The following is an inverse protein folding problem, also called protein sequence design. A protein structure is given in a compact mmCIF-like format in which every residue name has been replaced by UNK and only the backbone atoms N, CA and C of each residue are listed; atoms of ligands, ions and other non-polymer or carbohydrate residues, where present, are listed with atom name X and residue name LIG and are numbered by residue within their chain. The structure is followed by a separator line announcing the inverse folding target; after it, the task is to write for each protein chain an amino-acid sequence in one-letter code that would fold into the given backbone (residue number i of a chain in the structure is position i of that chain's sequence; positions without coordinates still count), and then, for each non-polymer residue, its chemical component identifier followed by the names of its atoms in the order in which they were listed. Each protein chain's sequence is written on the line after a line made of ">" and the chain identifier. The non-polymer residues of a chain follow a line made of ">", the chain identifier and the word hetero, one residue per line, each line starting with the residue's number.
data_IF_044655598982
#
_entry.id   IF_044655598982
#
_cell.length_a   1.000
_cell.length_b   1.000
_cell.length_c   1.000
_cell.angle_alpha   90.00
_cell.angle_beta   90.00
_cell.angle_gamma   90.00
#
_symmetry.space_group_name_H-M   'P 1'
#
loop_
_entity.id
_entity.type
_entity.pdbx_description
1 polymer ?
#
# COMPACT_ATOMS: atom_id res chain seq x y z
N UNK A 1 -19.73 -10.72 -36.08
CA UNK A 1 -20.75 -10.83 -35.94
C UNK A 1 -21.16 -9.58 -34.76
N UNK A 2 -22.59 -9.37 -34.52
CA UNK A 2 -23.57 -8.36 -33.70
C UNK A 2 -23.26 -8.81 -32.53
N UNK A 3 -22.80 -7.63 -31.10
CA UNK A 3 -22.59 -7.49 -30.05
C UNK A 3 -24.46 -7.61 -29.02
N UNK A 4 -24.47 -8.64 -29.09
CA UNK A 4 -26.15 -9.19 -28.49
C UNK A 4 -26.68 -8.09 -27.16
N UNK A 5 -25.16 -7.94 -26.57
CA UNK A 5 -25.25 -7.24 -25.47
C UNK A 5 -23.95 -6.76 -24.96
N UNK A 6 -23.82 -5.51 -24.00
CA UNK A 6 -22.67 -4.65 -23.87
C UNK A 6 -23.07 -4.26 -22.39
N UNK A 7 -22.53 -4.91 -21.16
CA UNK A 7 -22.45 -3.88 -19.76
C UNK A 7 -21.16 -3.84 -19.48
N UNK A 8 -20.95 -1.94 -19.24
CA UNK A 8 -19.67 -1.45 -19.41
C UNK A 8 -19.86 -1.24 -17.85
N UNK A 9 -18.79 -1.05 -17.67
CA UNK A 9 -18.30 -0.29 -15.90
C UNK A 9 -19.26 0.80 -15.40
N UNK A 10 -19.41 1.58 -16.49
CA UNK A 10 -20.10 2.94 -15.78
C UNK A 10 -21.88 2.39 -15.39
N UNK A 11 -22.10 1.21 -16.16
CA UNK A 11 -23.80 0.79 -16.18
C UNK A 11 -23.28 -0.62 -14.79
N UNK A 12 -22.26 -0.84 -14.48
CA UNK A 12 -21.82 -1.80 -13.18
C UNK A 12 -21.78 -0.84 -11.98
N UNK A 13 -21.51 0.37 -12.27
CA UNK A 13 -21.33 1.44 -10.53
C UNK A 13 -23.02 1.94 -10.62
N UNK A 14 -23.59 2.42 -11.92
CA UNK A 14 -24.84 3.01 -11.77
C UNK A 14 -25.95 1.83 -11.13
N UNK A 15 -25.95 0.39 -11.66
CA UNK A 15 -26.43 -0.53 -11.01
C UNK A 15 -25.61 -1.30 -9.87
N UNK A 16 -24.97 -0.40 -9.03
CA UNK A 16 -24.37 -0.81 -8.03
C UNK A 16 -24.01 -2.46 -7.56
N UNK A 17 -23.49 -2.45 -8.70
CA UNK A 17 -22.82 -4.14 -9.01
C UNK A 17 -21.29 -4.12 -8.25
N UNK A 18 -20.41 -3.00 -8.93
CA UNK A 18 -19.09 -2.28 -8.55
C UNK A 18 -19.14 -1.24 -7.52
N UNK A 19 -18.42 -0.57 -7.12
CA UNK A 19 -18.52 -0.08 -6.17
C UNK A 19 -17.81 1.33 -7.20
N UNK A 20 -18.08 2.46 -6.90
CA UNK A 20 -17.32 3.97 -7.84
C UNK A 20 -16.43 3.89 -7.16
N UNK A 21 -15.13 4.23 -8.11
CA UNK A 21 -14.49 4.93 -7.43
C UNK A 21 -13.40 6.47 -8.63
N UNK A 22 -12.56 6.85 -7.57
CA UNK A 22 -12.32 8.35 -8.07
C UNK A 22 -10.70 8.12 -8.45
N UNK A 23 -10.47 8.74 -9.84
CA UNK A 23 -8.79 8.42 -9.76
C UNK A 23 -7.98 10.26 -9.47
N UNK A 24 -7.25 10.28 -8.88
CA UNK A 24 -6.85 11.29 -8.26
C UNK A 24 -4.78 11.56 -8.73
N UNK A 25 -4.85 12.03 -9.89
CA UNK A 25 -3.61 12.15 -10.85
C UNK A 25 -2.82 13.31 -9.45
N UNK A 26 -1.42 12.74 -9.14
CA UNK A 26 -0.64 13.71 -8.42
C UNK A 26 0.93 13.97 -9.22
N UNK A 27 1.33 14.74 -9.09
CA UNK A 27 2.36 15.36 -10.18
C UNK A 27 3.16 15.89 -8.80
N UNK A 28 4.12 14.29 -8.34
CA UNK A 28 5.06 14.80 -7.34
C UNK A 28 6.62 15.10 -8.31
N UNK A 29 6.91 15.23 -9.33
CA UNK A 29 7.62 15.51 -10.76
C UNK A 29 7.16 16.91 -11.25
N UNK A 30 7.64 17.62 -10.64
CA UNK A 30 7.33 19.39 -11.52
C UNK A 30 8.21 19.13 -13.09
N UNK A 31 7.91 17.88 -14.14
CA UNK A 31 8.44 18.17 -15.69
C UNK A 31 7.76 18.55 -16.86
N UNK A 32 8.17 19.39 -17.85
CA UNK A 32 7.57 19.37 -18.84
C UNK A 32 7.87 17.81 -19.67
N UNK A 33 8.50 17.11 -19.37
CA UNK A 33 8.26 15.49 -20.05
C UNK A 33 7.00 14.90 -19.98
N UNK A 34 6.56 14.14 -20.81
CA UNK A 34 5.37 13.50 -20.97
C UNK A 34 6.09 12.18 -19.78
N UNK A 35 4.88 11.38 -19.26
CA UNK A 35 5.03 10.21 -18.48
C UNK A 35 6.50 9.72 -18.91
N UNK A 36 6.36 8.83 -20.23
CA UNK A 36 7.00 8.17 -20.90
C UNK A 36 8.59 8.50 -21.24
N UNK A 37 8.96 10.07 -20.90
CA UNK A 37 9.96 10.25 -21.16
C UNK A 37 10.96 10.51 -19.51
N UNK A 38 10.59 10.17 -18.76
CA UNK A 38 10.99 9.97 -17.18
C UNK A 38 11.93 8.57 -17.03
N UNK A 39 13.17 8.82 -16.81
CA UNK A 39 13.96 7.48 -16.56
C UNK A 39 13.42 6.92 -15.60
N UNK A 40 13.83 5.88 -15.28
CA UNK A 40 13.17 5.03 -14.14
C UNK A 40 13.89 4.70 -12.73
N UNK A 41 15.15 5.40 -13.04
CA UNK A 41 15.86 6.35 -12.14
C UNK A 41 15.16 7.29 -11.26
N UNK A 42 14.60 7.66 -11.66
CA UNK A 42 13.93 9.11 -10.99
C UNK A 42 12.99 8.59 -9.98
N UNK A 43 12.15 7.40 -10.05
CA UNK A 43 11.47 6.17 -9.01
C UNK A 43 11.84 5.74 -8.14
N UNK A 44 13.82 5.61 -7.96
CA UNK A 44 14.13 4.88 -6.77
C UNK A 44 15.23 6.31 -6.37
N UNK A 45 14.69 7.60 -6.23
CA UNK A 45 15.45 8.60 -5.84
C UNK A 45 14.66 8.89 -4.50
N UNK A 46 15.51 9.21 -3.67
CA UNK A 46 14.86 8.77 -2.11
C UNK A 46 13.67 10.48 -1.90
N UNK A 47 14.33 11.67 -2.50
CA UNK A 47 13.68 12.31 -2.55
C UNK A 47 12.27 12.47 -3.28
N UNK A 48 11.93 11.59 -4.57
CA UNK A 48 10.65 11.76 -4.96
C UNK A 48 10.21 10.41 -3.94
N UNK A 49 10.53 9.34 -3.77
CA UNK A 49 9.84 8.68 -2.63
C UNK A 49 9.00 9.00 -1.60
N UNK A 50 10.04 10.53 -1.07
CA UNK A 50 9.68 11.36 0.54
C UNK A 50 8.41 11.73 -0.03
N UNK A 51 8.36 12.30 -1.72
CA UNK A 51 6.79 13.02 -1.96
C UNK A 51 6.16 12.05 -1.64
N UNK A 52 5.72 10.82 -2.32
CA UNK A 52 4.96 9.98 -2.27
C UNK A 52 4.42 9.65 -0.90
N UNK A 53 5.89 9.41 -0.04
CA UNK A 53 5.51 9.14 1.08
C UNK A 53 4.47 10.12 2.10
N UNK A 54 5.21 11.86 1.77
CA UNK A 54 3.91 13.07 2.01
C UNK A 54 3.00 12.50 1.18
N UNK A 55 2.54 12.50 0.54
CA UNK A 55 1.58 12.38 0.32
C UNK A 55 0.25 11.56 0.65
N UNK A 56 0.78 10.29 1.37
CA UNK A 56 0.19 9.23 1.43
C UNK A 56 -0.17 9.75 3.13
N UNK A 57 0.76 9.48 3.72
CA UNK A 57 0.92 10.21 5.06
C UNK A 57 -0.06 11.36 6.03
N UNK A 58 0.25 12.41 5.11
CA UNK A 58 -0.30 13.56 5.87
C UNK A 58 -1.69 14.31 4.50
N UNK A 59 -1.23 14.51 3.41
CA UNK A 59 -2.65 15.01 2.29
C UNK A 59 -3.00 14.14 2.07
N UNK A 60 -3.41 12.60 2.89
CA UNK A 60 -4.16 11.79 2.19
C UNK A 60 -5.35 11.38 3.58
N UNK A 61 -5.32 11.77 4.96
CA UNK A 61 -5.95 11.60 5.86
C UNK A 61 -7.67 11.83 5.55
N UNK A 62 -8.02 12.30 5.03
CA UNK A 62 -9.38 12.45 4.48
C UNK A 62 -9.51 11.32 3.72
N UNK A 63 -9.44 10.48 2.63
CA UNK A 63 -9.45 9.43 2.11
C UNK A 63 -9.11 8.40 3.47
N UNK A 64 -7.90 8.03 4.58
CA UNK A 64 -7.85 7.55 4.81
C UNK A 64 -8.56 7.47 6.44
N UNK A 65 -9.63 8.61 6.46
CA UNK A 65 -10.90 8.62 7.54
C UNK A 65 -10.33 9.04 8.74
N UNK A 66 -9.02 9.66 8.72
CA UNK A 66 -8.72 10.12 10.10
C UNK A 66 -9.32 11.14 11.03
N UNK A 67 -10.71 12.20 10.56
CA UNK A 67 -11.15 12.47 11.10
C UNK A 67 -12.42 11.43 11.52
N UNK A 68 -12.91 10.30 11.46
CA UNK A 68 -13.49 9.01 12.13
C UNK A 68 -12.89 9.07 13.88
N UNK A 69 -11.67 9.27 14.06
CA UNK A 69 -10.91 9.03 15.13
C UNK A 69 -10.23 7.35 15.50
N UNK A 70 -9.67 7.14 16.65
CA UNK A 70 -8.78 5.99 16.10
C UNK A 70 -10.14 4.72 16.48
N UNK A 71 -8.97 3.87 15.51
CA UNK A 71 -9.68 2.40 15.15
C UNK A 71 -10.39 2.45 14.04
N UNK A 72 -11.33 3.31 13.33
CA UNK A 72 -12.06 3.65 12.86
C UNK A 72 -11.67 4.13 10.91
N UNK A 73 -10.54 4.18 11.38
CA UNK A 73 -9.58 4.58 9.93
C UNK A 73 -10.06 3.83 8.58
N UNK A 74 -9.80 4.09 7.46
CA UNK A 74 -9.76 2.77 6.60
C UNK A 74 -8.12 2.74 6.43
N UNK A 75 -8.08 1.56 5.56
CA UNK A 75 -6.99 1.23 4.92
C UNK A 75 -6.16 1.41 3.81
N UNK A 76 -4.83 1.45 3.46
CA UNK A 76 -4.30 1.77 1.76
C UNK A 76 -3.58 0.61 1.31
N UNK A 77 -3.48 0.22 0.18
CA UNK A 77 -2.42 -0.24 -0.61
C UNK A 77 -1.22 0.72 -1.27
N UNK A 78 -0.04 0.45 -1.47
CA UNK A 78 0.29 1.56 -2.24
C UNK A 78 1.05 0.06 -3.16
N UNK A 79 1.31 0.01 -4.40
CA UNK A 79 1.49 -0.92 -5.49
C UNK A 79 3.10 -0.35 -6.11
N UNK A 80 3.92 -0.62 -6.11
CA UNK A 80 5.36 -0.83 -6.93
C UNK A 80 5.74 -1.64 -7.95
N UNK A 81 6.77 -1.20 -8.55
CA UNK A 81 7.29 -1.65 -9.97
C UNK A 81 8.21 -3.13 -9.40
N UNK A 82 8.91 -2.62 -8.55
CA UNK A 82 10.29 -4.07 -7.81
C UNK A 82 9.95 -3.95 -6.54
N UNK A 83 11.00 -5.14 -6.60
CA UNK A 83 11.46 -5.73 -4.74
C UNK A 83 11.96 -4.84 -3.97
N UNK A 84 13.44 -4.51 -5.07
CA UNK A 84 14.02 -2.88 -4.03
C UNK A 84 13.28 -1.72 -4.01
N UNK A 85 12.61 -1.41 -5.24
CA UNK A 85 11.33 -0.26 -4.95
C UNK A 85 10.74 -0.28 -3.36
N UNK A 86 9.87 -1.73 -3.37
CA UNK A 86 9.31 -1.58 -2.00
C UNK A 86 9.76 -1.89 -0.84
N UNK A 87 11.40 -2.48 -0.87
CA UNK A 87 11.89 -2.37 0.41
C UNK A 87 12.41 -0.95 0.90
N UNK A 88 13.04 -0.13 -0.73
CA UNK A 88 13.65 0.50 0.24
C UNK A 88 12.16 1.91 0.33
N UNK A 89 10.98 1.79 0.08
CA UNK A 89 9.50 2.45 0.90
C UNK A 89 9.54 2.10 2.17
N UNK A 90 9.85 1.15 2.50
CA UNK A 90 9.24 -0.07 3.88
C UNK A 90 10.54 0.55 4.71
N UNK A 91 11.94 0.67 4.34
CA UNK A 91 12.75 1.48 5.05
C UNK A 91 12.88 3.11 5.60
N UNK A 92 12.60 3.48 4.34
CA UNK A 92 12.32 5.06 4.07
C UNK A 92 11.01 5.57 5.25
N UNK A 93 10.05 4.72 5.43
CA UNK A 93 8.71 5.12 5.99
C UNK A 93 8.96 4.54 7.80
N UNK A 94 10.12 3.93 8.11
CA UNK A 94 10.35 3.29 9.04
C UNK A 94 11.33 4.87 10.24
N UNK A 95 12.01 5.42 8.72
CA UNK A 95 12.57 6.99 8.83
C UNK A 95 12.10 7.79 9.23
N UNK A 96 10.87 7.86 7.97
CA UNK A 96 9.64 8.92 8.51
C UNK A 96 9.50 8.88 9.56
N UNK A 97 8.36 7.36 10.31
CA UNK A 97 7.88 7.32 11.78
C UNK A 97 9.08 7.82 12.74
N UNK A 98 10.12 7.52 12.77
CA UNK A 98 11.44 7.88 13.79
C UNK A 98 11.85 9.05 13.69
N UNK A 99 11.34 10.03 12.99
CA UNK A 99 11.37 11.39 12.47
C UNK A 99 12.65 11.96 11.57
N UNK A 100 13.71 11.33 10.98
CA UNK A 100 14.85 11.19 10.80
C UNK A 100 14.76 11.19 9.11
N UNK A 101 14.02 12.46 8.74
CA UNK A 101 13.22 12.45 7.28
C UNK A 101 12.78 13.75 7.71
N UNK A 102 13.21 14.43 6.32
CA UNK A 102 12.14 15.83 5.71
C UNK A 102 10.37 15.63 6.02
N UNK A 103 10.22 14.59 5.84
CA UNK A 103 9.01 14.16 5.72
C UNK A 103 8.38 13.38 6.97
N UNK A 104 7.83 14.21 7.65
CA UNK A 104 7.02 14.10 9.30
C UNK A 104 5.96 13.23 9.67
N UNK A 105 5.38 12.46 10.14
CA UNK A 105 3.80 12.34 10.51
C UNK A 105 3.82 13.58 11.22
N UNK A 106 2.83 14.40 11.02
CA UNK A 106 2.52 15.45 11.41
C UNK A 106 1.51 15.56 12.61
N UNK A 107 1.72 16.89 13.41
CA UNK A 107 1.24 16.30 14.49
C UNK A 107 -0.47 16.32 14.69
N UNK A 108 -0.79 16.41 14.00
CA UNK A 108 -2.77 16.46 12.88
C UNK A 108 -2.98 15.22 13.04
N UNK A 109 -2.23 14.37 12.78
CA UNK A 109 -1.98 13.28 11.80
C UNK A 109 -1.98 12.45 13.53
N UNK A 110 -0.93 12.48 14.05
CA UNK A 110 -0.50 11.97 16.17
C UNK A 110 -1.59 12.09 16.57
N UNK A 111 -2.42 13.01 16.57
CA UNK A 111 -3.33 13.27 17.73
C UNK A 111 -4.75 12.70 17.73
N UNK A 112 -5.12 12.09 15.99
CA UNK A 112 -6.11 11.31 15.93
C UNK A 112 -5.31 9.64 15.78
N UNK A 113 -4.07 9.06 15.30
CA UNK A 113 -3.70 8.18 15.51
C UNK A 113 -1.99 8.33 15.67
N UNK A 114 -1.70 7.36 17.14
CA UNK A 114 -0.42 8.05 17.87
C UNK A 114 0.66 7.57 16.98
N UNK A 115 0.05 5.81 16.75
CA UNK A 115 0.89 4.79 16.52
C UNK A 115 1.07 4.89 14.52
N UNK A 116 0.26 6.08 13.97
CA UNK A 116 0.11 5.41 12.42
C UNK A 116 1.75 5.94 11.99
N UNK A 117 1.98 5.50 10.65
CA UNK A 117 1.38 4.67 10.02
C UNK A 117 2.02 3.05 10.83
N UNK A 118 1.23 2.40 11.34
CA UNK A 118 1.60 0.69 10.78
C UNK A 118 1.57 -0.11 9.32
N UNK A 119 2.46 -0.13 8.99
CA UNK A 119 2.69 -0.60 7.92
C UNK A 119 3.63 -2.29 7.66
N UNK A 120 3.11 -2.79 6.53
CA UNK A 120 3.95 -3.72 5.75
C UNK A 120 4.27 -3.82 4.80
N UNK A 121 5.44 -4.96 4.17
CA UNK A 121 5.75 -5.37 2.64
C UNK A 121 5.19 -6.41 2.28
N UNK A 122 5.02 -6.96 1.61
CA UNK A 122 4.58 -8.35 0.68
C UNK A 122 5.17 -8.33 -0.52
N UNK A 123 5.80 -9.45 -0.88
CA UNK A 123 6.32 -10.09 -2.02
C UNK A 123 6.69 -11.38 -2.16
N UNK A 124 6.73 -12.42 -3.27
CA UNK A 124 7.21 -13.35 -3.58
C UNK A 124 8.23 -13.54 -3.25
N UNK A 125 8.97 -14.25 -2.64
CA UNK A 125 10.76 -14.35 -2.27
C UNK A 125 10.91 -15.68 -3.20
N UNK A 126 11.62 -16.04 -4.33
CA UNK A 126 11.39 -16.68 -4.94
C UNK A 126 13.54 -17.26 -4.65
N UNK A 127 13.61 -18.51 -4.77
CA UNK A 127 14.89 -19.30 -4.68
C UNK A 127 15.98 -18.98 -5.60
N UNK A 128 15.28 -18.81 -7.11
CA UNK A 128 16.37 -18.69 -7.99
C UNK A 128 16.19 -16.97 -8.67
N UNK A 129 16.46 -16.05 -8.00
CA UNK A 129 16.49 -15.01 -8.20
C UNK A 129 18.07 -14.37 -7.97
N UNK A 130 18.83 -13.56 -9.11
CA UNK A 130 20.47 -13.29 -8.62
C UNK A 130 20.57 -12.25 -6.99
N UNK A 131 19.47 -11.69 -6.18
CA UNK A 131 18.67 -10.92 -5.14
C UNK A 131 18.80 -11.93 -4.32
N UNK A 132 17.99 -12.95 -4.58
CA UNK A 132 17.50 -14.11 -3.34
C UNK A 132 17.74 -14.34 -1.83
N UNK A 133 18.85 -13.97 -1.34
CA UNK A 133 19.59 -13.86 -0.20
C UNK A 133 19.37 -12.66 0.22
N UNK A 134 19.66 -11.21 -0.24
CA UNK A 134 18.82 -9.88 -0.07
C UNK A 134 17.61 -10.08 0.29
N UNK A 135 16.79 -10.29 -0.20
CA UNK A 135 15.16 -10.04 -0.46
C UNK A 135 14.75 -10.79 0.77
N UNK A 136 15.58 -12.28 0.77
CA UNK A 136 15.14 -12.92 2.22
C UNK A 136 15.36 -12.43 3.49
N UNK A 137 16.62 -12.06 3.49
CA UNK A 137 16.97 -10.90 5.01
C UNK A 137 16.31 -10.05 4.89
N UNK A 138 15.89 -9.18 4.52
CA UNK A 138 14.80 -7.94 4.40
C UNK A 138 13.70 -8.57 4.52
N UNK A 139 12.93 -9.43 4.21
CA UNK A 139 12.00 -10.06 4.20
C UNK A 139 11.69 -10.87 5.71
N UNK A 140 13.25 -11.35 6.71
CA UNK A 140 13.03 -11.86 8.23
C UNK A 140 13.19 -10.33 8.80
N UNK A 141 13.40 -9.46 8.66
CA UNK A 141 13.59 -8.39 9.42
C UNK A 141 12.15 -7.90 9.27
N UNK A 142 11.36 -7.70 7.76
CA UNK A 142 9.74 -7.58 7.99
C UNK A 142 8.87 -8.17 8.64
N UNK A 143 8.96 -9.51 8.86
CA UNK A 143 8.58 -10.11 9.68
C UNK A 143 8.98 -10.09 11.43
N UNK A 144 10.14 -9.75 11.49
CA UNK A 144 10.38 -9.29 13.15
C UNK A 144 9.82 -8.15 13.60
N UNK A 145 9.91 -7.41 12.71
CA UNK A 145 9.07 -5.98 12.28
C UNK A 145 6.91 -6.42 12.90
N UNK A 146 6.64 -6.61 11.76
CA UNK A 146 5.68 -7.30 12.05
C UNK A 146 4.58 -8.07 13.74
N UNK A 147 5.93 -9.16 13.67
CA UNK A 147 5.90 -10.01 14.69
C UNK A 147 5.77 -8.94 15.86
N UNK A 148 6.84 -8.27 16.02
CA UNK A 148 6.68 -6.90 17.41
C UNK A 148 5.78 -6.22 17.05
N UNK A 149 5.25 -5.81 16.18
CA UNK A 149 3.61 -4.96 16.26
C UNK A 149 2.67 -5.51 16.74
N UNK A 150 2.49 -6.79 16.37
CA UNK A 150 1.46 -7.61 16.28
C UNK A 150 0.94 -8.83 17.05
N UNK A 151 2.22 -8.69 17.93
CA UNK A 151 2.25 -10.44 18.46
C UNK A 151 1.83 -11.11 18.18
N UNK A 152 2.82 -12.01 16.77
CA UNK A 152 2.40 -12.60 16.21
C UNK A 152 3.68 -13.42 15.83
N UNK A 153 4.12 -14.40 15.09
CA UNK A 153 5.64 -15.79 15.33
C UNK A 153 5.64 -16.55 14.35
N UNK A 154 5.28 -15.66 12.94
CA UNK A 154 5.46 -15.34 11.75
C UNK A 154 7.12 -16.12 11.21
N UNK A 155 7.23 -16.52 10.61
CA UNK A 155 8.56 -17.12 9.98
C UNK A 155 8.83 -17.16 8.43
N UNK A 156 10.16 -16.99 7.93
CA UNK A 156 10.45 -17.53 6.32
C UNK A 156 9.86 -19.12 5.55
N UNK A 157 9.55 -19.63 7.08
CA UNK A 157 8.90 -21.22 6.50
C UNK A 157 6.93 -21.00 6.37
N UNK A 158 6.91 -19.51 7.16
CA UNK A 158 5.36 -19.67 7.33
C UNK A 158 4.78 -18.13 6.41
N UNK A 159 5.48 -17.93 5.56
CA UNK A 159 4.95 -16.85 4.55
C UNK A 159 3.70 -16.86 3.75
N UNK A 160 3.04 -17.98 4.05
CA UNK A 160 1.75 -18.21 3.50
C UNK A 160 0.57 -17.56 4.29
N UNK A 161 1.07 -18.16 6.07
CA UNK A 161 0.34 -17.69 7.24
C UNK A 161 0.96 -16.20 7.16
N UNK A 162 1.66 -15.47 6.98
CA UNK A 162 1.84 -13.70 7.07
C UNK A 162 1.12 -13.35 6.45
N UNK A 163 0.98 -13.71 5.08
CA UNK A 163 0.00 -13.20 3.83
C UNK A 163 -1.17 -13.03 4.44
N UNK A 164 -1.58 -14.36 4.64
CA UNK A 164 -3.09 -14.34 5.04
C UNK A 164 -3.25 -13.36 6.55
N UNK A 165 -2.79 -13.52 7.40
CA UNK A 165 -2.62 -12.34 8.29
C UNK A 165 -3.11 -10.90 7.91
N UNK A 166 -1.91 -10.60 6.83
CA UNK A 166 -2.24 -9.62 6.75
C UNK A 166 -3.27 -9.19 5.81
N UNK A 167 -3.90 -9.99 5.18
CA UNK A 167 -5.42 -9.90 4.31
C UNK A 167 -6.11 -9.67 5.29
N UNK A 168 -6.33 -10.71 5.91
CA UNK A 168 -7.23 -10.61 7.38
C UNK A 168 -7.68 -9.11 7.84
N UNK A 169 -5.98 -8.54 8.14
CA UNK A 169 -5.80 -7.24 9.03
C UNK A 169 -6.50 -5.96 8.06
N UNK A 170 -6.28 -5.94 6.65
CA UNK A 170 -6.35 -5.51 5.69
C UNK A 170 -8.30 -5.20 5.64
N UNK A 171 -8.71 -6.86 5.51
CA UNK A 171 -10.38 -6.97 5.19
C UNK A 171 -10.98 -6.79 6.73
N UNK A 172 -10.73 -6.82 7.93
CA UNK A 172 -11.18 -5.90 8.97
C UNK A 172 -12.25 -7.00 9.02
N UNK A 173 -12.80 -7.79 8.73
CA UNK A 173 -13.87 -8.88 8.58
C UNK A 173 -14.34 -9.58 10.04
N UNK A 174 -13.18 -9.81 10.83
CA UNK A 174 -13.50 -10.17 12.18
C UNK A 174 -13.07 -9.24 13.32
N UNK A 175 -13.99 -9.43 14.64
CA UNK A 175 -14.01 -8.42 15.41
C UNK A 175 -12.94 -8.32 16.24
N UNK A 176 -11.75 -8.94 16.01
CA UNK A 176 -10.64 -8.44 16.68
C UNK A 176 -9.88 -7.29 15.70
N UNK A 177 -10.16 -7.31 14.73
CA UNK A 177 -9.25 -6.34 13.96
C UNK A 177 -9.99 -5.11 13.72
N UNK A 178 -11.44 -5.11 14.56
CA UNK A 178 -12.25 -3.30 15.00
C UNK A 178 -11.21 -2.78 15.85
N UNK A 179 -10.09 -3.41 16.78
CA UNK A 179 -9.53 -2.57 17.13
C UNK A 179 -8.31 -1.99 17.15
N UNK A 180 -7.98 -1.03 17.24
CA UNK A 180 -6.53 -0.12 16.40
C UNK A 180 -5.12 -1.05 16.68
N UNK A 181 -4.93 -1.50 17.92
CA UNK A 181 -3.93 -2.77 18.25
C UNK A 181 -3.52 -3.61 16.98
N UNK A 182 -4.92 -4.29 16.34
CA UNK A 182 -4.78 -5.08 15.19
C UNK A 182 -4.95 -4.52 13.96
N UNK A 183 -5.00 -3.36 13.64
CA UNK A 183 -4.83 -2.69 12.56
C UNK A 183 -4.20 -2.18 11.50
N UNK A 184 -4.25 -3.05 10.33
CA UNK A 184 -2.55 -2.54 9.65
C UNK A 184 -3.33 -1.08 8.55
N UNK A 185 -2.35 -0.11 8.25
CA UNK A 185 -2.62 1.12 7.81
C UNK A 185 -2.75 1.10 6.36
N UNK A 186 -1.42 0.66 6.21
CA UNK A 186 -0.84 0.73 4.69
C UNK A 186 0.29 -0.79 4.63
N UNK A 187 -0.04 -0.93 3.15
CA UNK A 187 0.84 -2.12 2.61
C UNK A 187 1.19 -1.85 1.68
N UNK A 188 2.63 -2.47 1.28
CA UNK A 188 3.16 -1.96 0.02
C UNK A 188 3.17 -3.71 -0.70
N UNK A 189 3.09 -3.48 -1.94
CA UNK A 189 2.99 -4.56 -2.82
C UNK A 189 3.76 -4.57 -3.77
N UNK A 190 4.33 -5.62 -4.29
CA UNK A 190 5.31 -5.80 -5.84
C UNK A 190 3.98 -6.43 -7.21
N UNK A 191 4.14 -5.68 -7.77
CA UNK A 191 3.15 -5.72 -9.08
C UNK A 191 1.91 -6.67 -8.82
N UNK A 192 1.37 -6.73 -7.87
CA UNK A 192 0.17 -7.63 -6.56
C UNK A 192 -0.74 -6.43 -6.74
N UNK A 193 -1.76 -6.90 -7.62
CA UNK A 193 -3.28 -6.04 -7.23
C UNK A 193 -3.66 -7.66 -6.61
N UNK A 194 -4.30 -7.11 -5.55
CA UNK A 194 -4.75 -8.64 -4.44
C UNK A 194 -6.19 -8.74 -5.06
N UNK A 195 -6.08 -9.38 -6.11
CA UNK A 195 -7.63 -9.79 -7.57
C UNK A 195 -8.42 -10.76 -5.84
N UNK A 196 -9.61 -10.46 -6.30
CA UNK A 196 -10.66 -10.87 -5.56
C UNK A 196 -10.51 -10.72 -3.98
N UNK A 197 -9.60 -9.70 -3.21
CA UNK A 197 -9.55 -9.66 -2.18
C UNK A 197 -10.94 -8.42 -2.17
N UNK A 198 -11.83 -9.25 -1.02
CA UNK A 198 -13.06 -8.49 -0.36
C UNK A 198 -12.30 -7.49 0.64
N UNK A 199 -12.49 -6.54 0.58
CA UNK A 199 -12.07 -6.08 1.98
C UNK A 199 -12.81 -4.03 2.09
N UNK A 200 -13.87 -4.34 2.67
CA UNK A 200 -15.07 -2.88 3.24
C UNK A 200 -13.90 -1.76 3.51
N UNK A 201 -12.51 -2.22 4.10
CA UNK A 201 -11.79 -0.78 4.77
C UNK A 201 -10.74 -0.52 3.87
N UNK A 202 -10.67 -1.32 2.79
CA UNK A 202 -9.74 -0.48 1.99
C UNK A 202 -10.21 0.50 1.00
N UNK A 203 -9.61 1.86 1.14
CA UNK A 203 -10.15 3.17 0.81
C UNK A 203 -9.58 3.48 -0.16
N UNK A 204 -7.93 3.33 -0.67
CA UNK A 204 -7.30 3.79 -1.26
C UNK A 204 -6.15 2.72 -1.67
N UNK A 205 -5.65 3.17 -3.12
CA UNK A 205 -4.57 2.81 -3.98
C UNK A 205 -3.89 3.54 -4.23
N UNK A 206 -2.89 3.41 -3.66
CA UNK A 206 -1.73 4.25 -4.26
C UNK A 206 -1.13 3.89 -5.24
N UNK A 207 -0.68 3.96 -6.66
CA UNK A 207 0.01 3.91 -7.62
C UNK A 207 1.23 4.07 -7.76
N UNK A 208 2.72 3.78 -7.00
CA UNK A 208 3.50 4.05 -8.11
C UNK A 208 4.60 3.55 -8.91
N UNK A 209 4.71 2.77 -10.00
CA UNK A 209 4.66 1.84 -10.93
C UNK A 209 4.57 2.60 -12.26
N UNK A 210 5.25 2.07 -13.20
CA UNK A 210 4.74 2.04 -14.90
C UNK A 210 4.83 0.98 -15.50
N UNK A 211 4.58 0.41 -16.46
CA UNK A 211 3.10 1.17 -17.24
C UNK A 211 1.74 0.58 -16.11
N UNK A 212 0.75 0.94 -16.44
CA UNK A 212 -0.30 0.80 -16.25
C UNK A 212 -1.30 0.30 -17.06
N UNK A 213 -1.58 -1.03 -17.53
CA UNK A 213 -2.52 -1.35 -18.09
C UNK A 213 -3.99 -0.71 -17.93
N UNK A 214 -5.30 -0.31 -18.35
CA UNK A 214 -6.41 0.00 -18.02
C UNK A 214 -7.22 -1.07 -17.44
N UNK A 215 -6.39 -1.88 -17.69
CA UNK A 215 -7.34 -3.77 -17.47
C UNK A 215 -6.92 -3.91 -15.90
N UNK A 216 -5.63 -3.47 -15.91
CA UNK A 216 -4.88 -3.39 -14.28
C UNK A 216 -5.55 -2.34 -13.24
N UNK A 217 -6.46 -1.73 -13.51
CA UNK A 217 -6.96 -0.60 -12.83
C UNK A 217 -8.48 -1.17 -11.98
N UNK A 218 -9.13 -2.01 -12.99
CA UNK A 218 -10.48 -2.64 -12.67
C UNK A 218 -10.35 -3.60 -11.67
N UNK A 219 -9.28 -4.26 -11.67
CA UNK A 219 -9.32 -5.78 -11.32
C UNK A 219 -9.27 -5.47 -9.50
#
# INVERSE_FOLDING_TARGET
>A
GDRLHEYTVKEAIHDGAVLGFKVDYRNTLITDKSENDIPDTVYEDEEYMLEVLDAIIDKSRQQLGFQKGVGKTYNAILTVKSIPQAQAYYDLLKRVKAGETRVKVSERVKQVHPDFPKATITYSVTENEEDSRDNQDHMKQVLEDYNQEFDTHFTMADLRGFNTDVNNRLARKQDKYLYRKEQLDLVIVVNRLLTGFDAPCLSTLFIDRKPMQPQDLIQ
#
